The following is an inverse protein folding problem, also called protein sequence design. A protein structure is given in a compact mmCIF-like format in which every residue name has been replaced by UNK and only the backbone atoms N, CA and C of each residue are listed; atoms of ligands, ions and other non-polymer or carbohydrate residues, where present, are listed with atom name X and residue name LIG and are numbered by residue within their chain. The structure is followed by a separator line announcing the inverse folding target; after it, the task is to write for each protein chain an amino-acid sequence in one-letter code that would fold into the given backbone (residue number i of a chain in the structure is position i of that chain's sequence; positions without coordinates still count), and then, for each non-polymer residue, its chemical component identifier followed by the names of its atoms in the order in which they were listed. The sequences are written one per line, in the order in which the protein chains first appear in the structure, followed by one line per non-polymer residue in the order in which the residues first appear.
data_IF_561154046018
#
_entry.id   IF_561154046018
#
_cell.length_a   1.000
_cell.length_b   1.000
_cell.length_c   1.000
_cell.angle_alpha   90.00
_cell.angle_beta   90.00
_cell.angle_gamma   90.00
#
_symmetry.space_group_name_H-M   'P 1'
#
loop_
_entity.id
_entity.type
_entity.pdbx_description
1 polymer ?
#
# COMPACT_ATOMS: atom_id res chain seq x y z
N UNK A 1 -4.50 -27.92 -24.84
CA UNK A 1 -3.68 -26.70 -24.49
C UNK A 1 -4.36 -25.88 -24.09
N UNK A 2 -5.37 -25.80 -25.24
CA UNK A 2 -6.97 -24.59 -24.73
C UNK A 2 -7.68 -24.94 -23.71
N UNK A 3 -7.68 -25.81 -23.10
CA UNK A 3 -8.23 -25.86 -21.65
C UNK A 3 -7.65 -24.81 -20.77
N UNK A 4 -6.14 -25.22 -20.73
CA UNK A 4 -5.49 -24.95 -19.81
C UNK A 4 -5.21 -23.10 -20.07
N UNK A 5 -5.14 -23.25 -21.45
CA UNK A 5 -5.35 -21.31 -21.68
C UNK A 5 -6.29 -20.43 -21.29
N UNK A 6 -7.86 -21.42 -21.77
CA UNK A 6 -9.15 -21.09 -21.25
C UNK A 6 -9.20 -20.68 -19.37
N UNK A 7 -8.28 -21.61 -18.44
CA UNK A 7 -8.57 -21.56 -17.31
C UNK A 7 -7.48 -20.30 -17.23
N UNK A 8 -6.01 -20.23 -17.46
CA UNK A 8 -5.04 -19.25 -17.28
C UNK A 8 -5.68 -17.42 -17.94
N UNK A 9 -6.63 -17.90 -18.96
CA UNK A 9 -7.46 -16.45 -19.66
C UNK A 9 -8.70 -15.81 -17.94
N UNK A 10 -8.65 -17.29 -17.70
CA UNK A 10 -9.89 -17.22 -16.47
C UNK A 10 -9.31 -16.48 -14.91
N UNK A 11 -8.51 -16.91 -14.36
CA UNK A 11 -7.43 -16.91 -13.97
C UNK A 11 -6.67 -15.16 -13.91
N UNK A 12 -6.19 -14.94 -15.33
CA UNK A 12 -6.01 -13.65 -15.52
C UNK A 12 -6.74 -12.52 -14.93
N UNK A 13 -8.12 -12.94 -16.15
CA UNK A 13 -9.56 -12.00 -16.05
C UNK A 13 -9.38 -11.56 -14.44
N UNK A 14 -9.34 -12.72 -13.39
CA UNK A 14 -10.53 -12.26 -11.78
C UNK A 14 -9.01 -12.46 -11.09
N UNK A 15 -7.95 -11.46 -11.77
CA UNK A 15 -6.39 -11.66 -10.74
C UNK A 15 -6.53 -10.74 -9.14
N UNK A 16 -7.44 -9.91 -9.27
CA UNK A 16 -7.69 -8.69 -7.97
C UNK A 16 -8.88 -9.58 -6.99
N UNK A 17 -9.75 -10.50 -7.86
CA UNK A 17 -10.48 -10.45 -6.87
C UNK A 17 -10.22 -12.24 -6.38
N UNK A 18 -9.16 -13.01 -6.95
CA UNK A 18 -8.45 -13.88 -6.30
C UNK A 18 -7.04 -13.44 -5.43
N UNK A 19 -6.98 -12.49 -5.78
CA UNK A 19 -5.65 -11.91 -5.18
C UNK A 19 -6.31 -11.69 -3.47
N UNK A 20 -7.61 -10.69 -3.39
CA UNK A 20 -8.63 -10.37 -2.46
C UNK A 20 -8.68 -11.46 -1.29
N UNK A 21 -9.29 -12.43 -2.27
CA UNK A 21 -9.68 -14.00 -1.30
C UNK A 21 -8.24 -14.19 -0.61
N UNK A 22 -7.42 -15.01 -1.16
CA UNK A 22 -6.44 -15.27 -0.95
C UNK A 22 -5.84 -14.23 0.14
N UNK A 23 -5.89 -13.61 -0.13
CA UNK A 23 -5.02 -12.52 1.39
C UNK A 23 -5.76 -12.32 2.26
N UNK A 24 -7.34 -12.66 2.50
CA UNK A 24 -8.39 -13.19 3.48
C UNK A 24 -8.10 -14.21 3.76
N UNK A 25 -8.18 -15.26 3.33
CA UNK A 25 -7.41 -16.55 3.32
C UNK A 25 -6.05 -16.57 4.62
N UNK A 26 -5.51 -16.32 4.29
CA UNK A 26 -4.29 -15.88 4.86
C UNK A 26 -3.92 -14.72 6.62
N UNK A 27 -5.00 -14.13 6.07
CA UNK A 27 -5.48 -12.93 7.70
C UNK A 27 -6.29 -14.40 8.48
N UNK A 28 -6.86 -14.96 7.87
CA UNK A 28 -7.76 -16.13 8.86
C UNK A 28 -7.05 -16.69 9.11
N UNK A 29 -5.67 -17.51 8.25
CA UNK A 29 -4.90 -18.67 8.98
C UNK A 29 -3.96 -18.07 9.88
N UNK A 30 -3.48 -16.66 9.70
CA UNK A 30 -2.45 -16.42 10.40
C UNK A 30 -2.93 -15.45 11.63
N UNK A 31 -4.06 -14.85 11.86
CA UNK A 31 -4.31 -14.61 13.20
C UNK A 31 -5.03 -15.66 14.02
N UNK A 32 -5.59 -17.16 13.66
CA UNK A 32 -5.43 -18.01 14.15
C UNK A 32 -4.14 -18.87 14.56
N UNK A 33 -2.83 -18.70 13.99
CA UNK A 33 -1.62 -19.29 14.70
C UNK A 33 -1.58 -18.33 15.62
N UNK A 34 -1.60 -17.26 15.44
CA UNK A 34 -1.06 -15.89 16.49
C UNK A 34 -2.07 -16.04 17.80
N UNK A 35 -3.73 -16.39 17.87
CA UNK A 35 -4.51 -16.27 18.65
C UNK A 35 -4.29 -17.66 19.67
N UNK A 36 -3.99 -18.63 18.66
CA UNK A 36 -3.61 -19.69 19.43
C UNK A 36 -2.35 -20.30 20.19
N UNK A 37 -1.22 -20.28 19.34
CA UNK A 37 -0.10 -20.63 19.49
C UNK A 37 0.96 -19.50 20.57
N UNK A 38 0.61 -18.13 20.18
CA UNK A 38 1.36 -17.33 21.07
C UNK A 38 0.57 -16.60 21.73
N UNK A 39 -0.38 -16.52 21.78
CA UNK A 39 -1.23 -15.52 22.31
C UNK A 39 -1.80 -15.65 23.77
N UNK A 40 -1.46 -15.61 24.87
CA UNK A 40 -1.41 -15.83 26.37
C UNK A 40 -1.80 -14.45 27.04
N UNK A 41 -2.66 -13.95 27.59
CA UNK A 41 -3.45 -12.73 28.11
C UNK A 41 -2.71 -13.06 29.28
N UNK A 42 -1.65 -11.79 29.65
CA UNK A 42 -1.58 -11.61 31.02
C UNK A 42 -2.27 -12.06 32.23
N UNK A 43 -2.61 -12.29 33.35
CA UNK A 43 -3.25 -12.11 34.55
C UNK A 43 -2.60 -10.41 35.25
N UNK A 44 -2.57 -9.27 34.71
CA UNK A 44 -1.83 -7.82 35.18
C UNK A 44 -2.40 -7.34 34.64
N UNK A 45 -2.82 -6.14 35.52
CA UNK A 45 -3.92 -5.03 35.30
C UNK A 45 -3.39 -4.30 34.41
N UNK A 46 -2.11 -3.84 34.70
CA UNK A 46 -1.10 -2.64 34.07
C UNK A 46 -0.53 -3.17 32.66
N UNK A 47 -0.77 -4.63 32.41
CA UNK A 47 0.38 -5.09 31.11
C UNK A 47 -0.88 -5.34 30.44
N UNK A 48 -1.79 -5.79 30.82
CA UNK A 48 -2.86 -6.65 29.85
C UNK A 48 -3.43 -5.63 28.68
N UNK A 49 -3.60 -4.48 28.82
CA UNK A 49 -3.76 -3.59 27.64
C UNK A 49 -2.68 -2.96 26.54
N UNK A 50 -1.76 -2.76 26.86
CA UNK A 50 -0.39 -2.62 26.22
C UNK A 50 -0.04 -4.15 25.48
N UNK A 51 -0.20 -5.39 26.44
CA UNK A 51 -0.32 -6.53 25.37
C UNK A 51 -1.25 -6.84 24.47
N UNK A 52 -1.99 -6.99 24.74
CA UNK A 52 -3.48 -7.12 23.91
C UNK A 52 -3.37 -6.02 22.70
N UNK A 53 -3.23 -4.51 23.09
CA UNK A 53 -3.12 -3.61 22.38
C UNK A 53 -1.79 -4.03 20.99
N UNK A 54 -0.89 -4.70 21.32
CA UNK A 54 0.38 -5.03 20.40
C UNK A 54 -0.58 -5.71 19.40
N UNK A 55 -0.75 -7.12 20.00
CA UNK A 55 -1.18 -8.08 19.35
C UNK A 55 -2.17 -7.81 18.14
N UNK A 56 -2.99 -6.33 18.85
CA UNK A 56 -4.20 -6.24 17.71
C UNK A 56 -3.56 -5.02 16.46
N UNK A 57 -2.76 -4.39 16.72
CA UNK A 57 -2.15 -3.23 16.06
C UNK A 57 -0.74 -3.24 15.56
N UNK A 58 -0.08 -4.51 16.23
CA UNK A 58 0.96 -4.77 15.72
C UNK A 58 1.35 -5.37 14.33
N UNK A 59 0.72 -6.43 14.07
CA UNK A 59 0.86 -7.22 12.96
C UNK A 59 0.10 -6.10 11.86
N UNK A 60 -1.31 -5.43 12.29
CA UNK A 60 -1.83 -4.07 11.83
C UNK A 60 -0.95 -3.17 11.02
N UNK A 61 0.43 -2.80 12.00
CA UNK A 61 1.28 -2.25 11.46
C UNK A 61 2.15 -2.38 10.53
N UNK A 62 2.64 -3.48 10.81
CA UNK A 62 4.00 -4.60 9.84
C UNK A 62 3.17 -4.88 8.54
N UNK A 63 1.70 -4.80 8.56
CA UNK A 63 1.03 -5.20 7.15
C UNK A 63 1.43 -3.76 6.31
N UNK A 64 1.21 -2.82 7.23
CA UNK A 64 0.93 -1.35 6.26
C UNK A 64 1.97 -1.35 5.75
N UNK A 65 3.59 -1.11 6.47
CA UNK A 65 4.87 -1.22 6.51
C UNK A 65 4.91 -2.40 4.73
N UNK A 66 4.62 -3.16 4.40
CA UNK A 66 4.57 -4.14 3.48
C UNK A 66 3.32 -3.74 2.50
N UNK A 67 2.61 -3.23 2.95
CA UNK A 67 1.68 -2.81 1.72
C UNK A 67 2.20 -1.58 0.91
N UNK A 68 2.99 -0.35 1.87
CA UNK A 68 3.97 0.61 1.51
C UNK A 68 4.70 0.18 0.50
N UNK A 69 6.03 -0.54 0.97
CA UNK A 69 7.02 -1.34 0.36
C UNK A 69 6.64 -1.39 -0.90
N UNK A 70 5.41 -2.66 -1.03
CA UNK A 70 5.33 -2.92 -2.61
C UNK A 70 4.31 -2.58 -3.36
N UNK A 71 4.24 -1.01 -3.25
CA UNK A 71 4.04 0.01 -4.10
C UNK A 71 4.71 0.58 -4.88
N UNK A 72 4.62 0.37 -6.21
CA UNK A 72 5.40 0.69 -7.21
C UNK A 72 4.83 2.61 -7.72
N UNK A 73 3.74 2.62 -7.25
CA UNK A 73 3.16 4.22 -7.41
C UNK A 73 4.19 5.02 -6.19
N UNK A 74 4.29 4.60 -4.99
CA UNK A 74 5.02 4.88 -3.95
C UNK A 74 6.51 5.69 -4.38
N UNK A 75 6.96 4.66 -5.25
CA UNK A 75 8.43 4.24 -5.38
C UNK A 75 8.46 5.53 -6.50
N UNK A 76 7.82 5.39 -7.79
CA UNK A 76 7.09 6.53 -8.62
C UNK A 76 7.73 8.23 -7.95
N UNK A 77 6.73 8.25 -7.13
CA UNK A 77 7.00 9.66 -6.32
C UNK A 77 8.22 9.75 -5.67
N UNK A 78 8.46 8.85 -4.74
CA UNK A 78 9.66 8.91 -4.00
C UNK A 78 11.18 8.98 -5.12
N UNK A 79 11.20 8.26 -5.89
CA UNK A 79 12.45 8.32 -6.72
C UNK A 79 13.02 9.37 -7.18
N UNK A 80 13.72 9.92 -6.85
CA UNK A 80 14.41 11.40 -7.46
C UNK A 80 13.83 12.94 -6.49
N UNK A 81 13.31 12.33 -5.55
CA UNK A 81 12.52 13.43 -4.96
C UNK A 81 13.96 14.67 -4.90
N UNK A 82 14.86 14.20 -3.91
CA UNK A 82 16.10 15.17 -3.87
C UNK A 82 17.16 15.89 -4.70
N UNK A 83 16.43 15.45 -6.21
CA UNK A 83 16.69 15.73 -7.66
C UNK A 83 15.90 17.05 -7.99
N UNK A 84 14.45 16.90 -7.72
CA UNK A 84 13.39 18.02 -8.22
C UNK A 84 12.30 18.03 -7.40
N UNK A 85 12.25 18.43 -5.67
CA UNK A 85 10.97 18.22 -5.20
C UNK A 85 9.70 18.77 -5.31
N UNK A 86 9.45 19.32 -6.73
CA UNK A 86 8.63 19.93 -7.69
C UNK A 86 7.59 18.57 -8.29
N UNK A 87 8.29 17.70 -7.92
CA UNK A 87 7.72 15.98 -8.57
C UNK A 87 6.86 15.69 -7.56
N UNK A 88 6.70 15.79 -6.13
CA UNK A 88 6.37 15.42 -5.37
C UNK A 88 4.83 16.41 -5.56
N UNK A 89 4.82 17.78 -5.32
CA UNK A 89 3.97 18.91 -5.83
C UNK A 89 3.93 19.67 -6.15
N UNK A 90 3.55 19.85 -7.84
CA UNK A 90 3.70 21.18 -8.43
C UNK A 90 3.51 22.05 -7.92
N UNK A 91 3.67 23.39 -8.33
CA UNK A 91 3.90 24.54 -7.35
C UNK A 91 2.03 25.04 -7.14
N UNK A 92 1.69 24.69 -5.83
CA UNK A 92 0.37 25.48 -5.80
C UNK A 92 -0.48 24.55 -5.19
N UNK A 93 -0.81 22.96 -5.65
CA UNK A 93 -1.63 22.39 -5.86
C UNK A 93 -1.89 20.86 -5.07
N UNK A 94 -1.82 21.40 -3.89
CA UNK A 94 -1.70 20.13 -2.54
C UNK A 94 -2.55 19.33 -2.36
N UNK A 95 -4.10 19.94 -3.46
CA UNK A 95 -5.14 19.05 -3.24
C UNK A 95 -4.49 17.69 -4.04
N UNK A 96 -4.02 18.07 -5.29
CA UNK A 96 -3.69 16.54 -5.60
C UNK A 96 -2.74 15.65 -5.52
N UNK A 97 -1.47 16.39 -4.66
CA UNK A 97 -0.63 15.94 -3.81
C UNK A 97 -1.20 14.71 -2.77
N UNK A 98 -2.11 14.99 -2.13
CA UNK A 98 -2.86 14.38 -0.98
C UNK A 98 -3.55 13.64 -2.07
N UNK A 99 -4.36 13.76 -2.48
CA UNK A 99 -5.31 13.05 -3.44
C UNK A 99 -4.52 11.60 -3.78
N UNK A 100 -3.06 11.73 -4.00
CA UNK A 100 -1.90 10.87 -5.49
C UNK A 100 -1.75 9.61 -4.17
N UNK A 101 -0.99 10.66 -2.60
CA UNK A 101 -1.13 10.10 -1.12
C UNK A 101 -2.39 9.01 -0.56
N UNK A 102 -3.23 9.92 -0.61
CA UNK A 102 -4.38 8.99 0.08
C UNK A 102 -4.54 7.53 -0.73
N UNK A 103 -4.41 7.84 -2.15
CA UNK A 103 -4.78 6.55 -3.41
C UNK A 103 -3.51 5.50 -3.08
N UNK A 104 -2.24 5.87 -2.55
CA UNK A 104 -1.14 4.99 -2.16
C UNK A 104 -1.66 4.53 -0.73
N UNK A 105 -2.13 5.33 0.16
CA UNK A 105 -2.15 4.86 1.50
C UNK A 105 -4.09 4.20 1.40
N UNK A 106 -4.54 4.23 1.08
CA UNK A 106 -6.06 3.54 0.56
C UNK A 106 -5.81 2.16 0.34
N UNK A 107 -4.49 1.85 -1.01
CA UNK A 107 -4.35 0.50 -1.09
C UNK A 107 -3.22 -0.50 -0.43
N UNK A 108 -2.72 0.65 0.50
CA UNK A 108 -1.94 -0.36 1.42
C UNK A 108 -2.62 -0.80 2.74
N UNK A 109 -3.48 0.14 3.30
CA UNK A 109 -4.52 0.02 3.96
C UNK A 109 -5.74 -1.52 4.23
N UNK A 110 -5.65 -1.75 2.72
CA UNK A 110 -6.29 -3.16 2.54
C UNK A 110 -6.07 -4.38 3.49
N UNK A 111 -4.69 -4.27 4.05
CA UNK A 111 -4.31 -5.89 5.02
C UNK A 111 -4.68 -5.28 6.00
N UNK A 112 -3.95 -4.26 6.85
CA UNK A 112 -4.12 -3.83 7.96
C UNK A 112 -5.58 -3.66 8.61
N UNK A 113 -6.49 -3.32 7.36
CA UNK A 113 -8.05 -3.39 7.96
C UNK A 113 -8.45 -4.96 7.66
N UNK A 114 -8.26 -5.85 6.83
CA UNK A 114 -8.79 -7.22 7.07
C UNK A 114 -8.30 -7.72 8.49
N UNK A 115 -6.60 -7.68 8.67
CA UNK A 115 -6.51 -7.97 9.94
C UNK A 115 -6.83 -7.80 11.24
N UNK A 116 -7.59 -6.12 11.34
CA UNK A 116 -8.31 -6.29 12.62
C UNK A 116 -9.46 -6.77 12.81
N UNK A 117 -10.37 -6.62 11.24
CA UNK A 117 -11.66 -7.30 11.50
C UNK A 117 -11.65 -8.84 11.71
N UNK A 118 -10.81 -9.79 10.87
CA UNK A 118 -10.78 -10.62 11.19
C UNK A 118 -10.21 -10.85 12.99
N UNK A 119 -9.16 -10.18 13.56
CA UNK A 119 -8.84 -10.04 15.32
C UNK A 119 -10.02 -9.77 16.13
N UNK A 120 -10.35 -8.35 15.63
CA UNK A 120 -11.89 -8.63 16.48
C UNK A 120 -13.19 -9.15 16.49
N UNK A 121 -13.34 -10.18 15.11
CA UNK A 121 -14.38 -11.18 15.39
C UNK A 121 -13.97 -12.23 16.30
N UNK A 122 -12.83 -12.57 16.36
CA UNK A 122 -12.04 -13.19 16.80
C UNK A 122 -12.32 -13.10 18.69
N UNK A 123 -11.87 -11.92 18.93
CA UNK A 123 -12.39 -11.09 19.78
C UNK A 123 -11.18 -11.13 21.34
N UNK A 124 -10.83 -12.30 20.91
CA UNK A 124 -9.28 -12.86 22.03
C UNK A 124 -8.12 -11.32 22.48
N UNK A 125 -7.37 -10.86 21.58
CA UNK A 125 -6.89 -9.52 21.88
C UNK A 125 -7.49 -8.71 22.60
N UNK A 126 -8.74 -8.10 21.90
CA UNK A 126 -9.99 -7.28 22.31
C UNK A 126 -10.50 -7.47 23.95
N UNK A 127 -10.77 -8.83 24.16
CA UNK A 127 -10.70 -9.05 25.66
C UNK A 127 -9.67 -8.35 26.61
N UNK A 128 -9.01 -9.34 26.10
CA UNK A 128 -7.26 -8.76 26.86
C UNK A 128 -7.05 -7.55 26.88
N UNK A 129 -7.34 -6.49 26.13
CA UNK A 129 -6.73 -5.21 26.19
C UNK A 129 -7.73 -4.27 26.62
N UNK A 130 -9.16 -5.01 26.88
CA UNK A 130 -10.27 -3.88 27.42
C UNK A 130 -10.36 -4.09 28.84
N UNK A 131 -9.88 -5.59 28.83
CA UNK A 131 -9.91 -6.11 30.45
C UNK A 131 -8.90 -4.94 31.67
N UNK A 132 -8.05 -4.58 31.07
CA UNK A 132 -6.79 -3.49 31.73
C UNK A 132 -6.65 -2.28 31.58
N UNK A 133 -8.24 -1.56 31.30
CA UNK A 133 -8.31 0.11 30.80
C UNK A 133 -8.64 0.36 32.05
N UNK A 134 -7.88 1.37 32.39
CA UNK A 134 -8.09 2.02 33.86
C UNK A 134 -9.17 3.09 33.08
N UNK A 135 -10.13 3.10 32.51
CA UNK A 135 -11.16 4.06 32.38
C UNK A 135 -12.93 3.67 32.91
N UNK A 136 -12.89 4.35 33.87
CA UNK A 136 -13.86 4.21 34.61
C UNK A 136 -15.45 4.17 34.16
N UNK A 137 -15.26 4.94 33.02
CA UNK A 137 -16.74 4.83 32.31
C UNK A 137 -16.72 3.31 31.61
N UNK A 138 -15.62 2.94 31.08
CA UNK A 138 -15.60 1.65 30.62
C UNK A 138 -15.97 0.47 31.85
N UNK A 139 -14.98 0.27 32.79
CA UNK A 139 -15.50 -0.23 33.95
C UNK A 139 -16.64 0.01 34.68
N UNK A 140 -17.29 1.14 34.35
CA UNK A 140 -19.13 0.99 34.93
C UNK A 140 -19.56 0.35 33.99
N UNK A 141 -19.30 0.55 32.76
CA UNK A 141 -20.24 0.11 31.70
C UNK A 141 -20.30 -1.61 31.32
N UNK A 142 -19.43 -2.49 32.77
CA UNK A 142 -19.08 -3.95 32.03
C UNK A 142 -19.46 -4.46 33.35
N UNK A 143 -19.10 -3.28 34.62
CA UNK A 143 -19.51 -3.63 36.26
C UNK A 143 -20.68 -3.25 36.66
N UNK A 144 -21.63 -2.31 35.85
CA UNK A 144 -22.84 -1.82 35.98
C UNK A 144 -23.92 -2.80 37.39
N UNK A 145 -23.52 -1.79 38.31
CA UNK A 145 -24.76 -3.02 39.41
C UNK A 145 -24.24 -3.71 40.16
N UNK A 146 -22.78 -4.35 39.68
CA UNK A 146 -22.11 -5.49 40.35
C UNK A 146 -21.10 -4.64 41.64
N UNK A 147 -20.46 -5.60 42.28
CA UNK A 147 -19.64 -5.19 43.90
C UNK A 147 -18.36 -4.75 43.09
N UNK A 148 -17.46 -3.78 44.20
CA UNK A 148 -16.11 -3.58 43.99
C UNK A 148 -15.20 -4.35 43.46
N UNK A 149 -15.79 -5.60 43.84
CA UNK A 149 -15.11 -6.97 43.10
C UNK A 149 -14.85 -7.29 41.74
N UNK A 150 -15.51 -7.03 41.32
CA UNK A 150 -15.87 -6.82 39.61
C UNK A 150 -14.42 -6.04 38.77
N UNK A 151 -14.51 -5.03 39.67
CA UNK A 151 -13.65 -3.93 38.80
C UNK A 151 -12.23 -4.29 39.18
N UNK A 152 -12.00 -4.71 40.38
CA UNK A 152 -10.73 -5.47 40.78
C UNK A 152 -10.39 -6.73 40.25
N UNK A 153 -10.94 -7.35 39.86
CA UNK A 153 -10.99 -8.97 39.38
C UNK A 153 -10.92 -8.77 38.07
N UNK A 154 -11.58 -7.84 36.89
CA UNK A 154 -12.19 -7.34 35.44
C UNK A 154 -10.61 -7.75 34.65
N UNK A 155 -9.15 -7.51 35.26
CA UNK A 155 -8.31 -8.08 34.15
C UNK A 155 -7.98 -9.20 34.28
N UNK A 156 -8.60 -10.00 35.33
CA UNK A 156 -8.23 -11.47 35.81
C UNK A 156 -8.83 -12.70 34.57
N UNK A 157 -10.14 -11.74 34.30
CA UNK A 157 -11.67 -12.56 33.55
C UNK A 157 -10.86 -13.04 32.59
N UNK A 158 -10.32 -12.37 31.32
CA UNK A 158 -9.59 -13.36 30.36
C UNK A 158 -8.70 -14.66 30.66
N UNK A 159 -8.29 -14.56 32.26
CA UNK A 159 -6.82 -15.53 32.09
C UNK A 159 -8.02 -16.57 32.99
N UNK A 160 -8.88 -17.04 33.57
CA UNK A 160 -9.30 -17.96 33.97
C UNK A 160 -8.58 -17.73 35.52
N UNK A 161 -8.36 -16.93 35.86
CA UNK A 161 -7.88 -16.80 37.29
C UNK A 161 -8.60 -15.75 38.25
N UNK A 162 -9.39 -15.39 37.56
CA UNK A 162 -10.79 -14.20 38.65
C UNK A 162 -11.42 -14.94 39.57
N UNK A 163 -11.22 -13.86 40.94
CA UNK A 163 -12.28 -14.37 42.16
C UNK A 163 -14.00 -14.37 41.92
N UNK A 164 -14.05 -14.34 40.98
CA UNK A 164 -15.77 -13.81 40.88
C UNK A 164 -16.11 -15.33 40.80
N UNK A 165 -17.69 -15.69 40.74
CA UNK A 165 -18.43 -16.88 40.05
C UNK A 165 -18.07 -17.46 38.40
N UNK A 166 -18.07 -18.66 38.30
CA UNK A 166 -17.99 -18.74 36.95
C UNK A 166 -19.31 -18.38 35.98
N UNK A 167 -20.30 -18.02 36.71
CA UNK A 167 -21.21 -18.05 35.63
C UNK A 167 -21.43 -15.95 35.64
N UNK A 168 -20.41 -15.09 36.48
CA UNK A 168 -20.28 -13.77 36.46
C UNK A 168 -19.20 -13.73 35.43
N UNK A 169 -18.03 -14.14 35.46
CA UNK A 169 -16.88 -14.30 34.70
C UNK A 169 -17.42 -15.12 33.19
N UNK A 170 -18.18 -15.70 32.66
CA UNK A 170 -18.63 -15.94 31.44
C UNK A 170 -19.74 -14.58 31.17
N UNK A 171 -20.48 -14.65 31.81
CA UNK A 171 -21.17 -12.93 31.35
C UNK A 171 -20.58 -12.17 30.98
N UNK A 172 -19.38 -11.25 31.91
CA UNK A 172 -18.27 -10.75 31.46
C UNK A 172 -17.73 -10.94 30.06
N UNK A 173 -17.03 -11.96 29.85
CA UNK A 173 -15.84 -12.54 28.86
C UNK A 173 -17.02 -12.09 27.64
N UNK A 174 -18.23 -13.27 27.51
CA UNK A 174 -19.54 -12.54 26.62
C UNK A 174 -20.09 -11.25 26.14
N UNK A 175 -19.83 -10.08 27.04
CA UNK A 175 -20.19 -8.96 27.05
C UNK A 175 -18.62 -8.30 26.30
N UNK A 176 -17.24 -9.18 26.53
CA UNK A 176 -15.88 -8.37 25.83
C UNK A 176 -16.46 -8.72 24.20
N UNK A 177 -16.31 -9.75 24.58
CA UNK A 177 -16.49 -10.69 23.19
C UNK A 177 -17.52 -10.09 22.11
N UNK A 178 -18.76 -9.65 22.33
CA UNK A 178 -19.98 -9.33 21.69
C UNK A 178 -19.28 -7.79 21.34
N UNK A 179 -18.92 -6.84 22.56
CA UNK A 179 -18.56 -5.18 21.87
C UNK A 179 -17.30 -5.67 20.82
N UNK A 180 -16.40 -6.40 21.33
CA UNK A 180 -15.46 -6.85 19.65
C UNK A 180 -15.67 -7.14 18.61
N UNK A 181 -16.61 -8.08 18.53
CA UNK A 181 -17.53 -8.47 17.50
C UNK A 181 -18.46 -7.35 16.97
N UNK A 182 -19.23 -6.89 17.28
CA UNK A 182 -19.73 -5.57 17.69
C UNK A 182 -18.70 -4.42 16.37
N UNK A 183 -17.66 -4.04 17.02
CA UNK A 183 -16.66 -3.15 16.30
C UNK A 183 -16.03 -3.60 15.23
N UNK A 184 -15.52 -5.22 15.35
CA UNK A 184 -15.09 -5.68 14.05
C UNK A 184 -16.33 -5.72 12.62
N UNK A 185 -17.75 -5.79 12.96
CA UNK A 185 -18.74 -5.51 11.94
C UNK A 185 -18.81 -4.38 11.54
N UNK A 186 -18.88 -3.29 12.46
CA UNK A 186 -19.01 -1.51 12.34
C UNK A 186 -17.66 -1.36 11.53
N UNK A 187 -16.02 -1.52 11.52
CA UNK A 187 -14.56 -1.54 10.39
C UNK A 187 -15.25 -2.16 9.13
N UNK A 188 -16.29 -3.38 9.29
CA UNK A 188 -16.07 -4.06 7.52
C UNK A 188 -17.33 -3.19 7.03
N UNK A 189 -18.19 -2.99 7.76
CA UNK A 189 -19.27 -1.81 7.30
C UNK A 189 -18.53 -0.56 6.76
N UNK A 190 -18.33 -0.27 7.62
CA UNK A 190 -17.44 1.47 7.29
C UNK A 190 -16.27 1.19 6.05
N UNK A 191 -15.34 0.32 6.15
CA UNK A 191 -14.93 0.05 5.13
C UNK A 191 -15.39 -0.31 3.64
N UNK A 192 -16.49 -0.93 3.91
CA UNK A 192 -17.46 -1.44 2.41
C UNK A 192 -18.06 -0.13 2.21
N UNK A 193 -18.71 0.81 2.64
CA UNK A 193 -19.22 1.54 1.73
C UNK A 193 -17.89 2.88 1.95
N UNK A 194 -17.68 3.17 2.38
CA UNK A 194 -16.44 4.14 2.14
C UNK A 194 -15.70 3.46 0.91
N UNK A 195 -15.17 2.09 0.82
CA UNK A 195 -14.37 1.45 -0.80
C UNK A 195 -15.54 1.70 -1.92
N UNK A 196 -16.89 1.77 -1.73
CA UNK A 196 -17.68 1.87 -2.63
C UNK A 196 -17.73 3.54 -3.46
N UNK A 197 -18.39 4.04 -1.90
CA UNK A 197 -18.04 5.61 -2.47
C UNK A 197 -17.03 5.83 -2.65
N UNK A 198 -15.89 5.55 -2.27
CA UNK A 198 -14.69 5.90 -3.22
C UNK A 198 -14.28 5.67 -4.89
N UNK A 199 -14.85 4.36 -4.57
CA UNK A 199 -14.87 3.96 -6.26
C UNK A 199 -15.96 4.68 -7.46
N UNK A 200 -17.20 4.88 -6.87
CA UNK A 200 -18.46 5.64 -7.51
C UNK A 200 -17.95 7.26 -7.65
N UNK A 201 -17.43 8.02 -6.39
CA UNK A 201 -16.72 9.17 -6.89
C UNK A 201 -15.72 8.76 -7.81
N UNK A 202 -14.68 8.43 -7.82
CA UNK A 202 -13.63 8.03 -8.46
C UNK A 202 -13.80 7.99 -10.05
N UNK A 203 -14.90 7.08 -10.30
CA UNK A 203 -15.39 6.73 -11.69
C UNK A 203 -16.27 7.79 -12.35
N UNK A 204 -17.57 8.66 -10.95
CA UNK A 204 -18.09 9.88 -11.62
C UNK A 204 -17.29 10.94 -12.04
N UNK A 205 -15.96 11.34 -11.35
CA UNK A 205 -14.81 12.34 -11.81
C UNK A 205 -14.17 11.59 -12.23
N UNK A 206 -14.06 10.62 -13.19
CA UNK A 206 -13.11 10.45 -14.30
C UNK A 206 -13.39 11.28 -15.59
N UNK A 207 -12.19 11.88 -16.07
CA UNK A 207 -13.00 12.18 -17.01
C UNK A 207 -13.01 11.88 -18.43
N UNK A 208 -12.84 10.70 -18.71
CA UNK A 208 -12.87 9.61 -19.62
C UNK A 208 -13.78 8.62 -19.26
N UNK A 209 -14.65 8.08 -20.70
CA UNK A 209 -15.68 7.18 -20.42
C UNK A 209 -15.38 5.97 -19.84
N UNK A 210 -15.81 4.63 -19.59
CA UNK A 210 -15.84 3.42 -19.19
C UNK A 210 -14.39 2.62 -20.37
N UNK A 211 -15.44 2.64 -21.48
CA UNK A 211 -14.63 1.91 -22.29
C UNK A 211 -13.37 2.10 -22.78
N UNK A 212 -12.99 3.80 -22.70
CA UNK A 212 -11.63 4.15 -22.46
C UNK A 212 -11.00 3.97 -21.76
N UNK A 213 -10.99 4.37 -20.33
CA UNK A 213 -10.50 3.53 -19.15
C UNK A 213 -10.34 2.34 -19.23
N UNK A 214 -10.70 1.39 -19.63
CA UNK A 214 -10.79 -0.13 -19.97
C UNK A 214 -9.37 -0.38 -20.93
N UNK A 215 -9.65 0.43 -22.18
CA UNK A 215 -8.62 0.37 -23.12
C UNK A 215 -6.97 0.87 -22.69
N UNK A 216 -7.04 2.60 -21.80
CA UNK A 216 -5.87 2.64 -21.33
C UNK A 216 -5.37 1.55 -20.02
N UNK A 217 -5.85 0.55 -19.58
CA UNK A 217 -5.34 0.27 -18.62
C UNK A 217 -5.04 -0.90 -19.48
N UNK A 218 -5.53 -1.76 -20.47
CA UNK A 218 -4.53 -2.30 -20.97
C UNK A 218 -3.32 -1.63 -21.75
N UNK A 219 -3.53 -0.53 -22.22
CA UNK A 219 -2.72 0.06 -22.77
C UNK A 219 -1.50 0.03 -21.88
N UNK A 220 -1.59 0.83 -20.98
CA UNK A 220 -0.83 1.09 -19.84
C UNK A 220 0.09 -0.52 -19.44
N UNK A 221 -0.76 -1.81 -19.12
CA UNK A 221 0.04 -2.92 -19.00
C UNK A 221 0.72 -3.82 -20.27
N UNK A 222 0.57 -3.65 -21.83
CA UNK A 222 1.05 -3.83 -22.52
C UNK A 222 2.60 -3.22 -22.97
N UNK A 223 2.10 -1.46 -22.80
CA UNK A 223 3.62 -0.32 -22.81
C UNK A 223 4.46 -0.89 -21.83
N UNK A 224 3.94 -1.54 -20.80
CA UNK A 224 5.21 -2.09 -19.92
C UNK A 224 5.36 -3.16 -20.00
N UNK A 225 5.05 -4.57 -20.34
CA UNK A 225 5.49 -5.81 -21.06
C UNK A 225 6.96 -5.52 -22.09
N UNK A 226 5.90 -4.46 -23.36
CA UNK A 226 7.30 -4.19 -24.33
C UNK A 226 8.33 -3.44 -23.67
N UNK A 227 8.03 -1.94 -23.03
CA UNK A 227 9.40 -1.73 -22.34
C UNK A 227 9.92 -2.31 -21.75
N UNK A 228 9.74 -3.52 -20.59
CA UNK A 228 10.64 -4.37 -19.67
C UNK A 228 11.30 -5.27 -21.05
N UNK A 229 10.53 -5.80 -21.99
CA UNK A 229 11.47 -6.66 -22.88
C UNK A 229 12.64 -5.52 -23.87
N UNK A 230 12.29 -4.34 -24.21
CA UNK A 230 12.82 -3.28 -24.83
C UNK A 230 14.38 -3.15 -24.32
N UNK A 231 14.28 -3.29 -22.94
CA UNK A 231 15.20 -2.51 -21.80
C UNK A 231 16.40 -3.67 -21.51
N UNK A 232 15.81 -5.03 -21.67
CA UNK A 232 16.55 -5.80 -21.31
C UNK A 232 17.36 -6.77 -22.75
N UNK A 233 16.90 -5.91 -23.87
CA UNK A 233 17.54 -6.27 -25.14
C UNK A 233 18.64 -5.33 -25.19
N UNK A 234 18.15 -3.73 -25.10
CA UNK A 234 19.34 -2.56 -25.23
C UNK A 234 20.40 -2.60 -23.63
N UNK A 235 19.85 -3.09 -22.93
CA UNK A 235 20.93 -3.82 -22.02
C UNK A 235 21.88 -4.68 -22.16
N UNK A 236 21.33 -5.86 -22.51
CA UNK A 236 22.39 -6.97 -23.54
C UNK A 236 23.15 -6.31 -24.34
N UNK A 237 22.91 -5.44 -25.37
CA UNK A 237 23.52 -5.15 -26.56
C UNK A 237 24.48 -4.55 -25.92
N UNK A 238 24.12 -3.40 -24.52
CA UNK A 238 25.26 -2.49 -24.23
C UNK A 238 26.29 -3.23 -23.57
N UNK A 239 25.56 -4.28 -23.13
CA UNK A 239 26.74 -4.81 -22.08
C UNK A 239 28.02 -5.77 -23.28
N UNK A 240 27.51 -6.69 -24.29
CA UNK A 240 28.26 -7.32 -25.32
C UNK A 240 29.44 -6.53 -25.61
N UNK A 241 28.55 -4.70 -25.90
CA UNK A 241 29.56 -3.74 -26.99
C UNK A 241 30.78 -3.69 -26.07
N UNK A 242 30.55 -3.49 -24.97
CA UNK A 242 31.23 -3.24 -23.27
C UNK A 242 32.46 -4.07 -23.48
N UNK A 243 31.54 -5.28 -23.44
CA UNK A 243 32.63 -6.26 -23.30
C UNK A 243 33.72 -6.73 -24.32
N UNK A 244 32.72 -6.53 -25.39
CA UNK A 244 33.90 -7.11 -27.06
C UNK A 244 34.97 -5.48 -26.77
N UNK A 245 34.81 -4.45 -26.54
CA UNK A 245 35.51 -2.97 -26.19
C UNK A 245 37.11 -3.66 -25.65
N UNK A 246 36.64 -4.28 -24.07
CA UNK A 246 37.18 -4.17 -22.78
C UNK A 246 38.47 -5.80 -23.41
N UNK A 247 37.72 -6.35 -23.88
CA UNK A 247 38.79 -7.79 -24.56
C UNK A 247 39.50 -7.70 -26.26
N UNK A 248 38.95 -6.92 -26.44
CA UNK A 248 39.63 -6.57 -27.99
C UNK A 248 40.59 -5.89 -27.65
N UNK A 249 40.37 -4.54 -26.47
CA UNK A 249 41.28 -3.27 -26.64
C UNK A 249 40.67 -2.54 -27.60
N UNK A 250 39.74 -2.41 -28.03
CA UNK A 250 39.16 -1.23 -29.36
C UNK A 250 38.59 -0.09 -28.66
N UNK A 251 38.32 1.12 -29.12
CA UNK A 251 37.59 2.00 -28.65
C UNK A 251 36.15 1.44 -29.08
N UNK A 252 35.35 1.93 -27.84
CA UNK A 252 33.30 1.68 -28.13
C UNK A 252 33.16 2.52 -29.38
N UNK A 253 32.35 2.13 -30.31
CA UNK A 253 31.35 2.37 -31.13
C UNK A 253 30.32 3.07 -30.31
N UNK A 254 29.57 4.17 -31.51
CA UNK A 254 29.05 5.40 -30.67
C UNK A 254 27.34 4.60 -30.34
N UNK A 255 26.84 4.38 -29.22
CA UNK A 255 25.64 3.91 -28.97
C UNK A 255 24.61 5.27 -28.19
N UNK A 256 23.68 5.25 -29.14
CA UNK A 256 22.94 6.22 -28.53
C UNK A 256 21.49 6.05 -28.06
N UNK A 257 21.85 6.74 -26.83
CA UNK A 257 20.89 6.44 -25.73
C UNK A 257 20.09 7.58 -25.26
N UNK A 258 19.30 7.67 -24.60
CA UNK A 258 18.23 8.81 -24.03
C UNK A 258 18.72 9.52 -22.72
N UNK A 259 18.63 11.33 -23.32
CA UNK A 259 19.51 11.34 -22.12
C UNK A 259 18.74 11.44 -20.66
N UNK A 260 19.63 12.14 -19.29
CA UNK A 260 18.81 12.22 -18.54
C UNK A 260 17.68 12.98 -18.29
N UNK A 261 17.35 13.93 -18.80
CA UNK A 261 16.29 14.68 -18.87
C UNK A 261 14.78 14.06 -19.30
N UNK A 262 15.14 13.03 -20.73
CA UNK A 262 13.83 11.92 -21.17
C UNK A 262 13.29 11.20 -19.90
N UNK A 263 14.43 10.07 -19.21
CA UNK A 263 14.37 9.45 -18.43
C UNK A 263 13.71 10.07 -17.35
N UNK A 264 13.84 10.98 -16.74
CA UNK A 264 13.31 12.02 -15.89
C UNK A 264 11.89 12.54 -15.83
N UNK A 265 11.33 12.54 -17.31
CA UNK A 265 10.33 12.96 -17.99
C UNK A 265 8.93 11.78 -17.81
N UNK A 266 9.51 11.08 -18.66
CA UNK A 266 8.51 9.31 -18.87
C UNK A 266 8.90 8.82 -17.11
N UNK A 267 9.45 8.90 -16.30
CA UNK A 267 8.94 8.65 -14.41
C UNK A 267 8.26 9.51 -14.07
N UNK A 268 7.44 10.69 -14.58
CA UNK A 268 6.56 11.61 -13.72
C UNK A 268 5.10 10.73 -13.11
N UNK A 269 4.33 11.23 -12.15
CA UNK A 269 3.37 10.98 -12.26
C UNK A 269 2.50 11.49 -13.52
N UNK A 270 2.01 10.30 -13.99
CA UNK A 270 1.53 10.69 -15.00
C UNK A 270 -0.36 11.16 -14.60
N UNK A 271 -0.72 12.23 -15.55
CA UNK A 271 -2.19 13.08 -14.67
C UNK A 271 -3.02 13.11 -16.14
N UNK A 272 -4.32 12.55 -16.38
CA UNK A 272 -4.51 12.86 -17.99
C UNK A 272 -4.91 14.06 -17.86
N UNK A 273 -4.94 15.00 -19.38
CA UNK A 273 -5.79 15.93 -19.95
C UNK A 273 -6.69 15.51 -20.95
N UNK A 274 -7.58 16.47 -20.96
CA UNK A 274 -8.39 16.11 -22.60
C UNK A 274 -7.91 17.26 -23.98
N UNK A 275 -6.81 17.61 -23.48
CA UNK A 275 -6.28 18.36 -24.84
C UNK A 275 -5.04 17.76 -24.91
N UNK A 276 -4.68 16.70 -24.53
CA UNK A 276 -3.45 15.82 -25.02
C UNK A 276 -3.84 14.34 -24.99
N UNK A 277 -4.32 13.68 -26.06
CA UNK A 277 -4.86 12.33 -25.98
C UNK A 277 -3.74 11.04 -25.93
N UNK A 278 -2.97 11.34 -25.04
CA UNK A 278 -1.75 10.24 -24.54
C UNK A 278 -2.29 9.66 -22.99
N UNK A 279 -1.66 8.43 -23.24
CA UNK A 279 -2.04 7.34 -21.91
C UNK A 279 -1.32 7.18 -21.09
N UNK A 280 -0.01 7.64 -21.98
CA UNK A 280 1.09 7.25 -20.62
C UNK A 280 2.41 8.60 -21.01
N UNK A 281 3.30 8.80 -19.67
CA UNK A 281 4.09 10.07 -20.08
C UNK A 281 4.99 9.88 -21.35
N UNK A 282 5.26 8.67 -21.47
CA UNK A 282 6.22 7.89 -22.41
C UNK A 282 5.52 8.08 -24.07
N UNK A 283 4.44 7.96 -24.21
CA UNK A 283 3.60 8.23 -25.57
C UNK A 283 3.74 9.95 -25.67
N UNK A 284 3.27 10.96 -24.41
CA UNK A 284 3.17 11.98 -24.45
C UNK A 284 4.89 12.83 -24.12
N UNK A 285 6.03 12.00 -24.10
CA UNK A 285 7.18 12.20 -24.51
C UNK A 285 7.63 12.05 -26.08
N UNK A 286 6.89 11.23 -26.45
CA UNK A 286 6.93 10.62 -28.01
C UNK A 286 6.26 11.61 -29.17
N UNK A 287 5.17 11.90 -28.32
CA UNK A 287 3.84 12.66 -29.01
C UNK A 287 4.33 14.55 -29.60
N UNK A 288 4.97 14.55 -28.59
CA UNK A 288 5.09 16.11 -27.93
C UNK A 288 6.63 16.84 -29.20
N UNK A 289 5.93 17.34 -30.03
CA UNK A 289 6.24 17.71 -31.71
C UNK A 289 7.63 19.21 -31.52
N UNK A 290 8.64 18.73 -30.84
CA UNK A 290 9.55 19.38 -30.30
C UNK A 290 10.67 18.91 -30.40
N UNK A 291 10.87 17.32 -30.71
CA UNK A 291 12.72 17.02 -30.70
C UNK A 291 13.79 17.19 -31.58
N UNK A 292 13.37 18.54 -32.92
CA UNK A 292 14.28 18.56 -33.42
C UNK A 292 15.02 20.13 -33.80
N UNK A 293 13.45 21.55 -33.26
CA UNK A 293 13.89 22.72 -33.35
C UNK A 293 15.24 23.37 -32.11
N UNK A 294 15.27 22.43 -31.20
CA UNK A 294 16.12 23.26 -29.87
C UNK A 294 17.96 22.88 -30.19
N UNK A 295 18.01 21.43 -30.83
CA UNK A 295 19.41 21.39 -31.05
C UNK A 295 20.32 22.10 -31.21
N UNK A 296 19.80 23.24 -32.40
CA UNK A 296 20.83 24.14 -33.02
C UNK A 296 21.28 25.18 -32.43
N UNK A 297 20.88 25.40 -31.14
CA UNK A 297 20.62 26.83 -30.57
C UNK A 297 21.16 26.85 -28.87
N UNK A 298 22.47 26.58 -28.97
CA UNK A 298 22.85 27.03 -27.64
C UNK A 298 24.54 27.04 -27.35
N UNK A 299 25.46 28.38 -27.97
CA UNK A 299 26.36 27.76 -27.64
C UNK A 299 27.16 27.40 -26.60
N UNK A 300 28.02 26.27 -26.14
CA UNK A 300 28.52 26.29 -25.03
C UNK A 300 28.98 27.11 -24.77
N UNK A 301 29.17 27.61 -23.63
CA UNK A 301 30.05 28.56 -22.59
C UNK A 301 30.94 28.14 -22.19
N UNK A 302 31.95 28.27 -22.93
CA UNK A 302 33.56 27.50 -22.37
C UNK A 302 33.53 27.98 -20.59
N UNK A 303 33.23 27.38 -19.64
CA UNK A 303 34.38 27.88 -18.56
C UNK A 303 35.36 27.66 -18.71
N UNK A 304 36.31 28.71 -19.16
CA UNK A 304 37.95 29.15 -19.07
C UNK A 304 38.20 28.71 -17.25
N UNK A 305 38.67 27.71 -17.01
CA UNK A 305 39.41 27.77 -15.96
C UNK A 305 40.82 28.31 -16.10
N UNK A 306 41.08 29.65 -15.57
CA UNK A 306 42.27 30.10 -15.53
C UNK A 306 43.49 29.44 -14.21
N UNK A 307 44.14 28.59 -15.04
CA UNK A 307 45.36 28.56 -13.86
C UNK A 307 46.29 29.23 -14.11
N UNK A 308 45.97 29.83 -13.30
CA UNK A 308 47.54 30.74 -13.65
C UNK A 308 48.75 30.66 -12.22
N UNK A 309 49.49 29.55 -12.04
CA UNK A 309 50.39 29.36 -11.35
C UNK A 309 51.80 30.48 -10.86
N UNK A 310 51.68 31.65 -10.82
CA UNK A 310 53.27 32.31 -10.29
C UNK A 310 53.07 33.36 -9.08
#
# INVERSE_FOLDING_TARGET
MDNFQTVLRFFMNQKSTIGYSFMALLTIGGERVFSVISFQCPCNHDQNFAYGLTFLLGPAAVLLVFGLFFSSKLWRLYTGCCLNPVKLCPRGNCLSCLRVFMSIFSKACVAPIMWLCVALLNGTFYECAVSGLDDNLVVDLFCKNKTVKCQQELARVPCDRSKLSNDERMELLLMLRAQSQILGWWIIIIAATVGLLGTCCTNCRSKVSFLQHTFWKNYMEKEKECFDTFAVEYATKLAERNLRSFFEKKDPEPFPFPNHRAWEEISAVYTFSRSEQCYSTLQQYVEKTDRDLTWEKRPVRDSEVGIEMS
#
